data_IF_303102557542
#
_entry.id   IF_303102557542
#
_cell.length_a   1.000
_cell.length_b   1.000
_cell.length_c   1.000
_cell.angle_alpha   90.00
_cell.angle_beta   90.00
_cell.angle_gamma   90.00
#
_symmetry.space_group_name_H-M   'P 1'
#
loop_
_entity.id
_entity.type
_entity.pdbx_description
1 polymer ?
#
# COMPACT_ATOMS: atom_id res chain seq x y z
N UNK A 1 17.25 -5.09 -16.41
CA UNK A 1 18.39 -4.86 -16.09
C UNK A 1 19.06 -6.24 -15.17
N UNK A 2 18.37 -7.25 -14.51
CA UNK A 2 18.73 -7.93 -13.87
C UNK A 2 17.79 -9.33 -13.92
N UNK A 3 16.61 -9.36 -14.31
CA UNK A 3 16.00 -10.14 -14.43
C UNK A 3 14.89 -9.70 -12.98
N UNK A 4 13.31 -10.01 -12.99
CA UNK A 4 12.40 -9.76 -12.07
C UNK A 4 12.82 -11.31 -11.06
N UNK A 5 12.87 -12.36 -11.20
CA UNK A 5 13.14 -13.15 -10.49
C UNK A 5 14.33 -12.80 -9.31
N UNK A 6 15.79 -12.43 -10.07
CA UNK A 6 16.63 -11.82 -8.98
C UNK A 6 16.64 -11.15 -8.47
N UNK A 7 15.39 -9.83 -8.62
CA UNK A 7 15.51 -8.82 -7.92
C UNK A 7 14.19 -8.97 -6.59
N UNK A 8 13.54 -9.58 -7.05
CA UNK A 8 12.68 -10.44 -6.20
C UNK A 8 13.67 -10.71 -4.90
N UNK A 9 14.42 -11.86 -5.79
CA UNK A 9 15.55 -12.84 -4.61
C UNK A 9 16.10 -11.95 -3.60
N UNK A 10 17.08 -10.77 -4.48
CA UNK A 10 17.14 -9.82 -3.42
C UNK A 10 17.13 -8.99 -2.31
N UNK A 11 15.67 -8.76 -2.79
CA UNK A 11 14.44 -8.14 -2.23
C UNK A 11 14.19 -8.76 -1.22
N UNK A 12 13.89 -10.38 -0.81
CA UNK A 12 13.68 -11.42 0.16
C UNK A 12 14.53 -11.15 0.94
N UNK A 13 15.90 -11.32 0.10
CA UNK A 13 17.23 -11.29 1.24
C UNK A 13 17.66 -10.06 2.04
N UNK A 14 17.09 -8.93 1.88
CA UNK A 14 17.09 -8.34 2.24
C UNK A 14 15.37 -7.68 3.46
N UNK A 15 14.87 -8.28 3.18
CA UNK A 15 13.45 -8.54 4.25
C UNK A 15 13.70 -9.08 5.59
N UNK A 16 14.60 -10.58 5.15
CA UNK A 16 15.67 -11.02 6.21
C UNK A 16 16.31 -10.10 6.97
N UNK A 17 17.18 -9.97 6.46
CA UNK A 17 18.05 -8.64 7.02
C UNK A 17 17.53 -7.56 7.95
N UNK A 18 16.26 -6.89 7.10
CA UNK A 18 15.50 -6.07 7.92
C UNK A 18 15.16 -6.54 9.40
N UNK A 19 14.88 -7.51 9.78
CA UNK A 19 14.25 -8.38 10.53
C UNK A 19 15.14 -8.77 11.91
N UNK A 20 16.71 -8.74 11.60
CA UNK A 20 17.88 -8.86 12.48
C UNK A 20 17.36 -8.11 13.50
N UNK A 21 17.35 -6.66 12.98
CA UNK A 21 17.69 -5.84 14.41
C UNK A 21 16.88 -6.22 15.36
N UNK A 22 15.58 -6.57 15.03
CA UNK A 22 14.22 -6.64 15.97
C UNK A 22 14.37 -7.94 16.56
N UNK A 23 15.50 -8.67 16.05
CA UNK A 23 15.48 -9.71 16.91
C UNK A 23 16.81 -9.51 18.15
N UNK A 24 17.62 -9.26 17.90
CA UNK A 24 18.89 -8.70 18.54
C UNK A 24 19.07 -7.95 19.43
N UNK A 25 18.55 -6.58 19.20
CA UNK A 25 18.40 -5.29 20.27
C UNK A 25 16.98 -4.63 19.83
N UNK A 26 16.47 -4.43 20.93
CA UNK A 26 15.07 -3.20 20.38
C UNK A 26 15.51 -1.48 20.73
N UNK A 27 16.41 -1.16 20.36
CA UNK A 27 16.48 1.01 20.07
C UNK A 27 15.20 1.43 19.09
N UNK A 28 14.78 2.71 19.83
CA UNK A 28 13.97 3.32 18.89
C UNK A 28 15.40 3.50 17.56
N UNK A 29 16.45 3.58 17.20
CA UNK A 29 17.44 3.36 16.31
C UNK A 29 17.21 1.92 15.60
N UNK A 30 17.14 1.02 16.20
CA UNK A 30 17.11 -0.26 15.43
C UNK A 30 15.76 -0.15 14.98
N UNK A 31 14.43 0.43 15.30
CA UNK A 31 13.09 -0.02 14.92
C UNK A 31 13.57 0.95 13.81
N UNK A 32 13.61 2.15 13.68
CA UNK A 32 14.01 2.98 12.37
C UNK A 32 14.90 2.66 11.05
N UNK A 33 15.84 1.70 11.54
CA UNK A 33 16.59 0.69 10.16
C UNK A 33 15.77 0.37 9.97
N UNK A 34 15.13 -0.91 11.07
CA UNK A 34 13.98 -1.79 10.77
C UNK A 34 13.00 -1.23 9.18
N UNK A 35 11.99 0.17 9.74
CA UNK A 35 11.16 0.79 8.86
C UNK A 35 11.72 0.67 7.50
N UNK A 36 13.10 1.74 7.64
CA UNK A 36 13.56 2.02 6.10
C UNK A 36 14.11 0.68 5.32
N UNK A 37 14.60 -0.09 6.24
CA UNK A 37 15.27 -1.52 5.24
C UNK A 37 14.25 -2.36 5.12
N UNK A 38 13.04 -2.11 5.51
CA UNK A 38 11.71 -2.89 5.18
C UNK A 38 10.96 -2.16 4.26
N UNK A 39 10.87 -0.89 3.96
CA UNK A 39 10.38 -0.48 2.75
C UNK A 39 10.82 -0.17 1.76
N UNK A 40 12.13 -0.01 1.65
CA UNK A 40 13.40 -0.33 0.75
C UNK A 40 13.18 -1.79 -0.27
N UNK A 41 13.22 -2.63 0.85
CA UNK A 41 13.10 -4.15 0.09
C UNK A 41 11.47 -4.19 -1.02
N UNK A 42 10.39 -4.03 -0.50
CA UNK A 42 8.72 -4.13 -0.66
C UNK A 42 9.15 -3.29 -2.22
N UNK A 43 9.46 -2.37 -2.36
CA UNK A 43 9.37 -1.34 -3.66
C UNK A 43 9.57 -1.82 -5.02
N UNK A 44 10.53 -2.58 -4.87
CA UNK A 44 10.93 -3.32 -6.44
C UNK A 44 10.18 -4.42 -6.34
N UNK A 45 9.81 -5.38 -4.97
CA UNK A 45 8.98 -6.61 -5.42
C UNK A 45 7.87 -6.57 -6.30
N UNK A 46 6.90 -5.30 -6.10
CA UNK A 46 5.57 -5.49 -6.42
C UNK A 46 5.55 -5.09 -8.18
N UNK A 47 6.45 -4.42 -8.60
CA UNK A 47 6.88 -4.14 -10.07
C UNK A 47 7.48 -5.27 -10.12
N UNK A 48 8.32 -6.38 -9.80
CA UNK A 48 9.44 -7.03 -10.46
C UNK A 48 7.77 -8.34 -10.98
N UNK A 49 6.94 -8.33 -9.73
CA UNK A 49 6.18 -9.53 -10.00
C UNK A 49 5.33 -9.57 -11.13
N UNK A 50 4.70 -7.78 -11.66
CA UNK A 50 3.61 -7.72 -12.83
C UNK A 50 4.98 -7.81 -13.78
N UNK A 51 6.21 -7.30 -13.88
CA UNK A 51 6.97 -7.20 -15.24
C UNK A 51 6.60 -8.96 -15.35
N UNK A 52 7.16 -9.60 -14.29
CA UNK A 52 7.04 -11.32 -14.44
C UNK A 52 6.16 -11.93 -15.28
N UNK A 53 4.78 -11.56 -14.88
CA UNK A 53 3.82 -11.74 -15.02
C UNK A 53 3.08 -11.23 -16.53
N UNK A 54 3.51 -10.03 -16.96
CA UNK A 54 3.45 -9.62 -18.42
C UNK A 54 4.26 -10.72 -19.64
N UNK A 55 5.53 -11.32 -19.28
CA UNK A 55 6.39 -11.91 -19.79
C UNK A 55 5.97 -13.51 -19.94
N UNK A 56 5.49 -13.94 -18.78
CA UNK A 56 5.10 -15.40 -18.38
C UNK A 56 4.02 -15.82 -18.78
N UNK A 57 3.02 -14.70 -18.87
CA UNK A 57 0.99 -15.37 -19.08
C UNK A 57 0.97 -14.21 -19.97
N UNK A 58 -0.18 -14.91 -20.65
CA UNK A 58 -0.29 -14.36 -22.25
C UNK A 58 -1.53 -13.00 -21.48
N UNK A 59 -1.76 -12.47 -22.56
CA UNK A 59 -1.96 -10.54 -22.36
C UNK A 59 -3.52 -10.98 -21.85
N UNK A 60 -4.13 -12.11 -22.25
CA UNK A 60 -5.56 -11.94 -21.89
C UNK A 60 -6.23 -12.68 -20.30
N UNK A 61 -5.01 -13.21 -19.81
CA UNK A 61 -4.85 -13.69 -18.68
C UNK A 61 -4.07 -12.75 -17.58
N UNK A 62 -3.45 -11.93 -17.76
CA UNK A 62 -2.89 -10.59 -17.59
C UNK A 62 -3.60 -10.02 -15.85
N UNK A 63 -4.70 -9.78 -16.57
CA UNK A 63 -5.44 -9.19 -15.40
C UNK A 63 -5.70 -10.03 -14.23
N UNK A 64 -5.95 -10.91 -14.39
CA UNK A 64 -6.65 -12.38 -13.48
C UNK A 64 -5.22 -12.19 -12.51
N UNK A 65 -4.09 -12.39 -12.92
CA UNK A 65 -2.60 -12.61 -12.26
C UNK A 65 -2.29 -11.23 -11.52
N UNK A 66 -2.52 -10.47 -12.12
CA UNK A 66 -2.30 -9.30 -11.51
C UNK A 66 -3.45 -8.92 -10.74
N UNK A 67 -4.40 -9.25 -10.56
CA UNK A 67 -5.87 -9.12 -9.65
C UNK A 67 -5.30 -9.91 -8.48
N UNK A 68 -4.88 -11.68 -8.42
CA UNK A 68 -4.44 -12.34 -7.49
C UNK A 68 -3.32 -11.61 -6.77
N UNK A 69 -2.30 -11.10 -7.32
CA UNK A 69 -1.73 -9.94 -6.25
C UNK A 69 -1.63 -9.13 -5.64
N UNK A 70 -3.20 -8.45 -6.35
CA UNK A 70 -3.26 -7.40 -5.53
C UNK A 70 -4.09 -7.88 -4.29
N UNK A 71 -4.66 -8.95 -4.65
CA UNK A 71 -5.69 -9.49 -2.99
C UNK A 71 -4.72 -10.18 -2.22
N UNK A 72 -3.67 -10.51 -2.73
CA UNK A 72 -2.70 -11.25 -1.43
C UNK A 72 -1.63 -9.73 -0.85
N UNK A 73 -1.91 -8.90 -1.75
CA UNK A 73 -1.21 -7.53 -1.30
C UNK A 73 -2.43 -6.91 0.31
N UNK A 74 -3.30 -7.27 -0.20
CA UNK A 74 -4.72 -6.77 0.76
C UNK A 74 -4.85 -7.32 1.71
N UNK A 75 -4.65 -8.74 1.48
CA UNK A 75 -4.19 -9.76 2.50
C UNK A 75 -3.59 -9.77 3.53
N UNK A 76 -2.47 -9.33 2.92
CA UNK A 76 -1.04 -9.20 3.75
C UNK A 76 -1.63 -7.75 4.89
N UNK A 77 -2.10 -6.93 4.25
CA UNK A 77 -2.53 -5.91 4.85
C UNK A 77 -3.37 -5.97 6.24
N UNK A 78 -3.88 -6.79 5.69
CA UNK A 78 -5.38 -7.13 6.95
C UNK A 78 -4.47 -8.36 7.99
N UNK A 79 -3.59 -9.44 7.68
CA UNK A 79 -3.23 -10.05 8.51
C UNK A 79 -2.17 -9.17 9.67
N UNK A 80 -1.49 -8.15 9.11
CA UNK A 80 -0.59 -7.50 9.86
C UNK A 80 -0.78 -6.58 10.92
N UNK A 81 -2.17 -6.60 11.29
CA UNK A 81 -2.56 -5.95 12.40
C UNK A 81 -3.28 -6.65 13.40
N UNK A 82 -4.71 -7.70 13.51
CA UNK A 82 -5.24 -7.74 14.50
C UNK A 82 -4.25 -9.54 14.63
N UNK A 83 -4.26 -10.15 13.44
CA UNK A 83 -3.47 -11.64 13.27
C UNK A 83 -2.14 -11.47 13.86
N UNK A 84 -1.48 -10.63 13.41
CA UNK A 84 0.25 -10.84 13.86
C UNK A 84 0.01 -10.00 15.38
N UNK A 85 -1.18 -8.97 15.92
CA UNK A 85 -0.64 -8.35 17.00
C UNK A 85 -0.78 -9.66 18.23
N UNK A 86 -2.06 -10.46 17.71
CA UNK A 86 -2.03 -11.86 19.00
C UNK A 86 -1.08 -12.57 18.49
N UNK A 87 -0.09 -12.91 17.14
CA UNK A 87 1.21 -13.90 17.70
C UNK A 87 2.20 -13.57 18.82
N UNK A 88 2.50 -12.54 17.84
CA UNK A 88 3.32 -11.15 19.44
C UNK A 88 2.80 -11.25 20.80
N UNK A 89 1.77 -11.22 20.53
CA UNK A 89 1.17 -11.55 22.55
C UNK A 89 1.42 -12.79 23.22
N UNK A 90 1.53 -13.82 21.93
CA UNK A 90 1.60 -15.13 22.71
C UNK A 90 2.65 -15.82 22.48
N UNK A 91 3.39 -15.14 21.36
CA UNK A 91 5.08 -16.02 21.17
C UNK A 91 6.00 -14.84 21.40
N UNK A 92 5.73 -13.63 21.61
CA UNK A 92 6.75 -12.45 22.33
C UNK A 92 6.90 -12.30 20.38
N UNK A 93 7.90 -10.61 20.61
CA UNK A 93 7.95 -9.80 19.61
C UNK A 93 9.59 -10.52 18.83
N UNK A 94 10.72 -11.38 19.48
CA UNK A 94 11.73 -12.41 19.43
C UNK A 94 11.28 -13.40 18.39
N UNK A 95 10.42 -13.94 18.64
CA UNK A 95 9.20 -15.60 18.38
C UNK A 95 9.00 -15.06 16.08
N UNK A 96 8.27 -14.11 16.78
CA UNK A 96 7.53 -13.55 15.55
C UNK A 96 8.23 -12.72 14.44
N UNK A 97 9.28 -11.82 15.23
CA UNK A 97 10.06 -11.44 13.91
C UNK A 97 11.27 -12.69 13.15
N UNK A 98 11.69 -13.63 13.90
CA UNK A 98 12.25 -14.96 13.56
C UNK A 98 11.46 -15.56 12.48
N UNK A 99 9.88 -15.47 12.80
CA UNK A 99 9.22 -16.66 11.65
C UNK A 99 9.09 -15.71 10.51
N UNK A 100 8.90 -14.37 11.04
CA UNK A 100 8.28 -13.17 9.89
C UNK A 100 9.80 -13.19 8.63
N UNK A 101 11.16 -13.70 9.20
CA UNK A 101 12.28 -13.70 8.56
C UNK A 101 12.57 -14.81 7.74
N UNK A 102 11.69 -16.24 8.41
CA UNK A 102 12.02 -17.97 7.88
C UNK A 102 11.43 -17.39 6.42
N UNK A 103 9.96 -17.32 6.57
CA UNK A 103 9.45 -17.63 4.95
C UNK A 103 10.05 -16.91 4.03
N UNK A 104 10.13 -15.20 3.92
CA UNK A 104 10.70 -14.80 2.95
C UNK A 104 12.57 -15.49 2.71
N UNK A 105 13.11 -16.19 3.82
CA UNK A 105 13.96 -17.04 3.32
C UNK A 105 13.71 -18.10 2.90
N UNK A 106 12.65 -19.05 3.25
CA UNK A 106 12.54 -19.82 2.26
C UNK A 106 11.85 -19.76 1.28
N UNK A 107 11.22 -18.68 0.65
CA UNK A 107 11.19 -18.22 -0.50
C UNK A 107 12.21 -17.74 -1.49
N UNK A 108 12.96 -17.16 -0.79
CA UNK A 108 14.25 -16.74 -1.28
C UNK A 108 15.50 -17.92 -1.67
N UNK A 109 15.16 -19.00 -1.06
CA UNK A 109 15.70 -20.18 -1.10
C UNK A 109 15.02 -20.84 -2.53
N UNK A 110 13.89 -21.16 -2.78
CA UNK A 110 13.08 -21.59 -3.56
C UNK A 110 13.26 -21.00 -4.95
N UNK A 111 13.44 -19.53 -4.86
CA UNK A 111 13.50 -18.69 -6.16
C UNK A 111 14.97 -19.39 -6.78
N UNK A 112 15.82 -19.21 -5.81
CA UNK A 112 16.99 -19.53 -6.61
C UNK A 112 17.01 -20.93 -6.99
N UNK A 113 17.13 -21.33 -6.84
CA UNK A 113 16.95 -22.91 -7.29
C UNK A 113 16.05 -22.89 -8.59
N UNK A 114 15.24 -22.09 -8.58
CA UNK A 114 14.15 -21.74 -9.58
C UNK A 114 14.56 -20.61 -10.92
N UNK A 115 16.15 -20.06 -10.52
CA UNK A 115 16.62 -19.33 -11.18
C UNK A 115 17.02 -18.86 -12.72
N UNK A 116 17.22 -20.67 -12.70
CA UNK A 116 17.92 -21.07 -14.54
C UNK A 116 16.19 -20.73 -15.05
N UNK A 117 15.33 -20.65 -14.75
CA UNK A 117 13.84 -20.97 -15.50
C UNK A 117 13.21 -19.31 -15.78
N UNK A 118 13.90 -18.41 -15.59
CA UNK A 118 13.48 -17.37 -15.90
C UNK A 118 13.33 -17.17 -17.38
N UNK A 119 12.06 -16.96 -17.39
CA UNK A 119 11.68 -16.70 -18.73
C UNK A 119 12.10 -14.98 -19.13
N UNK A 120 11.96 -14.61 -18.39
CA UNK A 120 12.18 -12.70 -19.07
C UNK A 120 13.05 -13.13 -19.52
N UNK A 121 14.82 -13.71 -18.79
CA UNK A 121 16.16 -13.66 -19.26
C UNK A 121 16.05 -14.13 -20.69
N UNK A 122 14.94 -15.35 -20.96
CA UNK A 122 14.82 -16.21 -22.33
C UNK A 122 14.43 -14.97 -23.29
N UNK A 123 13.50 -14.19 -23.06
CA UNK A 123 12.86 -13.50 -23.96
C UNK A 123 13.37 -11.82 -23.99
N UNK A 124 14.05 -11.56 -22.94
CA UNK A 124 14.83 -9.89 -22.81
C UNK A 124 15.76 -9.68 -23.65
N UNK A 125 16.24 -11.12 -24.72
CA UNK A 125 17.25 -10.57 -25.25
C UNK A 125 17.27 -9.00 -26.53
N UNK A 126 16.30 -8.31 -26.53
CA UNK A 126 15.55 -6.98 -27.04
C UNK A 126 14.33 -5.83 -26.53
N UNK A 127 15.03 -5.81 -25.41
CA UNK A 127 14.64 -4.70 -24.71
C UNK A 127 15.71 -2.92 -24.69
N UNK A 128 16.02 -2.39 -25.27
CA UNK A 128 16.55 -1.03 -25.17
C UNK A 128 16.90 -0.64 -24.52
N UNK A 129 18.63 -0.26 -23.92
CA UNK A 129 18.88 0.04 -22.88
C UNK A 129 18.48 1.38 -22.13
N UNK A 130 17.31 1.69 -21.67
CA UNK A 130 16.88 3.35 -21.10
C UNK A 130 18.10 3.02 -19.84
N UNK A 131 18.77 3.84 -19.88
CA UNK A 131 20.07 4.39 -19.10
C UNK A 131 18.80 4.76 -17.98
N UNK A 132 19.42 4.91 -16.38
CA UNK A 132 18.99 5.12 -14.86
C UNK A 132 18.68 6.76 -15.28
N UNK A 133 19.38 7.67 -16.32
CA UNK A 133 18.82 8.93 -16.44
C UNK A 133 18.17 9.55 -17.01
N UNK A 134 17.71 8.55 -17.69
CA UNK A 134 16.53 8.67 -18.42
C UNK A 134 15.04 8.45 -18.01
N UNK A 135 15.24 7.42 -17.03
CA UNK A 135 14.20 7.05 -16.01
C UNK A 135 14.03 7.99 -15.19
N UNK A 136 15.03 8.59 -14.65
CA UNK A 136 14.34 9.99 -13.79
C UNK A 136 14.17 11.56 -14.70
N UNK A 137 14.37 11.45 -15.55
CA UNK A 137 14.35 12.70 -16.33
C UNK A 137 12.57 12.12 -16.80
N UNK A 138 12.80 11.14 -17.22
CA UNK A 138 10.94 10.94 -17.30
C UNK A 138 9.77 10.96 -16.14
N UNK A 139 10.96 10.27 -15.11
CA UNK A 139 9.60 10.99 -13.80
C UNK A 139 10.01 12.27 -13.24
N UNK A 140 10.92 13.04 -13.48
CA UNK A 140 10.94 15.09 -13.35
C UNK A 140 10.19 15.37 -14.08
N UNK A 141 9.87 14.32 -15.50
CA UNK A 141 8.56 15.47 -16.81
C UNK A 141 7.62 15.14 -16.44
N UNK A 142 7.08 13.77 -16.18
CA UNK A 142 5.68 13.27 -15.04
C UNK A 142 4.93 14.16 -13.72
N UNK A 143 6.21 14.94 -13.10
CA UNK A 143 5.74 15.56 -12.06
C UNK A 143 5.33 16.60 -12.37
N UNK A 144 6.28 17.30 -13.55
CA UNK A 144 5.85 18.61 -13.90
C UNK A 144 4.60 18.84 -14.32
N UNK A 145 4.25 17.60 -15.27
CA UNK A 145 3.11 17.45 -16.33
C UNK A 145 1.73 17.56 -14.90
N UNK A 146 2.22 16.69 -13.82
CA UNK A 146 1.52 16.57 -12.78
C UNK A 146 0.85 17.97 -12.54
N UNK A 147 2.03 18.49 -11.89
CA UNK A 147 1.61 20.21 -11.24
C UNK A 147 1.80 21.07 -12.16
N UNK A 148 1.88 20.54 -13.22
CA UNK A 148 1.39 21.96 -14.71
C UNK A 148 -0.20 21.88 -14.42
N UNK A 149 -0.92 20.57 -14.88
CA UNK A 149 -2.05 20.85 -15.07
C UNK A 149 -2.87 20.85 -13.75
N UNK A 150 -3.82 21.91 -13.62
CA UNK A 150 -4.77 22.50 -12.51
C UNK A 150 -5.73 20.71 -12.48
N UNK A 151 -6.13 20.39 -13.15
CA UNK A 151 -6.75 19.00 -13.07
C UNK A 151 -6.16 17.65 -12.52
N UNK A 152 -4.60 17.82 -13.52
CA UNK A 152 -4.00 16.64 -12.76
C UNK A 152 -3.74 16.27 -11.09
N UNK A 153 -3.22 17.86 -10.77
CA UNK A 153 -2.66 18.26 -9.88
C UNK A 153 -3.95 18.16 -8.60
N UNK A 154 -5.14 18.57 -8.94
CA UNK A 154 -6.10 18.62 -7.47
C UNK A 154 -6.35 17.13 -7.63
N UNK A 155 -6.29 16.00 -8.40
CA UNK A 155 -6.93 14.66 -8.22
C UNK A 155 -5.02 13.97 -7.69
N UNK A 156 -3.83 14.66 -7.98
CA UNK A 156 -2.81 13.91 -7.36
C UNK A 156 -2.93 14.38 -5.45
N UNK A 157 -3.44 15.59 -5.26
CA UNK A 157 -3.45 15.97 -3.94
C UNK A 157 -4.20 15.13 -3.50
N UNK A 158 -5.36 15.37 -3.79
CA UNK A 158 -7.01 14.32 -3.07
C UNK A 158 -6.04 13.19 -3.06
N UNK A 159 -5.21 12.38 -3.83
CA UNK A 159 -5.04 11.02 -4.16
C UNK A 159 -4.08 11.03 -2.86
N UNK A 160 -3.14 11.86 -2.68
CA UNK A 160 -2.18 11.23 -1.95
C UNK A 160 -2.46 12.21 -0.27
N UNK A 161 -3.34 13.17 -0.06
CA UNK A 161 -3.96 13.19 1.26
C UNK A 161 -5.04 12.29 1.59
N UNK A 162 -5.46 11.57 1.18
CA UNK A 162 -6.57 10.43 1.29
C UNK A 162 -5.79 9.36 1.58
N UNK A 163 -4.86 8.91 0.58
CA UNK A 163 -4.07 7.41 0.82
C UNK A 163 -3.19 7.73 2.05
N UNK A 164 -2.67 8.89 2.19
CA UNK A 164 -1.38 8.82 3.41
C UNK A 164 -2.81 8.90 4.32
N UNK A 165 -3.65 9.51 4.76
CA UNK A 165 -4.29 9.78 5.97
C UNK A 165 -5.11 8.10 6.13
N UNK A 166 -5.21 7.49 5.66
CA UNK A 166 -5.87 6.15 5.57
C UNK A 166 -4.67 5.09 5.93
N UNK A 167 -3.60 5.32 4.90
CA UNK A 167 -2.51 4.30 5.58
C UNK A 167 -1.77 4.52 6.96
N UNK A 168 -1.70 5.64 7.84
CA UNK A 168 -1.13 6.76 8.61
C UNK A 168 -2.15 5.72 9.83
N UNK A 169 -3.52 6.55 9.32
CA UNK A 169 -4.41 5.61 10.82
C UNK A 169 -4.19 3.88 10.42
N UNK A 170 -4.35 3.23 9.18
CA UNK A 170 -4.57 2.21 9.40
C UNK A 170 -3.19 1.10 9.87
N UNK A 171 -1.82 2.19 9.49
CA UNK A 171 -0.35 1.69 9.79
C UNK A 171 -0.32 1.82 11.19
N UNK A 172 -0.35 2.68 11.50
CA UNK A 172 0.31 3.44 12.48
C UNK A 172 -0.63 3.72 13.96
N UNK A 173 -1.68 4.66 13.91
CA UNK A 173 -2.57 5.35 14.79
C UNK A 173 -3.82 4.10 15.04
N UNK A 174 -4.44 3.57 14.74
CA UNK A 174 -5.80 2.94 14.33
C UNK A 174 -6.02 2.23 15.86
N UNK A 175 -5.24 1.31 15.51
CA UNK A 175 -5.37 0.52 17.33
C UNK A 175 -4.98 1.17 18.61
N UNK A 176 -3.84 1.76 18.55
CA UNK A 176 -3.71 2.65 19.74
C UNK A 176 -4.39 3.43 20.21
N UNK A 177 -5.27 4.09 19.11
CA UNK A 177 -5.82 5.28 19.31
C UNK A 177 -7.69 4.63 19.61
N UNK A 178 -7.90 3.40 18.88
CA UNK A 178 -9.32 2.75 19.92
C UNK A 178 -9.07 2.01 21.17
N UNK A 179 -7.58 1.87 21.38
CA UNK A 179 -7.22 0.96 22.37
C UNK A 179 -7.34 2.32 23.83
N UNK A 180 -6.86 3.38 23.27
CA UNK A 180 -7.15 4.77 24.73
C UNK A 180 -8.41 5.36 24.40
N UNK A 181 -9.29 5.71 23.20
CA UNK A 181 -10.63 6.13 23.33
C UNK A 181 -11.55 5.07 24.39
N UNK A 182 -11.56 3.50 24.03
CA UNK A 182 -12.94 3.08 24.34
C UNK A 182 -12.02 2.39 25.88
N UNK A 183 -11.28 2.21 25.86
CA UNK A 183 -10.53 1.32 27.41
C UNK A 183 -10.43 0.25 27.18
N UNK A 184 -10.98 -0.07 26.12
CA UNK A 184 -11.22 -2.11 25.65
C UNK A 184 -9.82 -2.53 25.74
N UNK A 185 -9.90 -4.23 25.55
CA UNK A 185 -8.73 -4.77 25.26
C UNK A 185 -7.84 -4.32 24.20
N UNK A 186 -6.30 -4.66 24.56
CA UNK A 186 -5.83 -4.61 22.82
C UNK A 186 -6.06 -5.09 21.56
N UNK A 187 -5.92 -6.24 22.07
CA UNK A 187 -6.69 -7.42 21.23
C UNK A 187 -7.94 -6.85 20.50
N UNK A 188 -9.16 -6.13 20.92
CA UNK A 188 -10.62 -5.67 20.59
C UNK A 188 -9.81 -4.22 19.79
N UNK A 189 -8.96 -3.84 20.32
CA UNK A 189 -8.77 -2.36 19.57
C UNK A 189 -7.91 -2.90 18.36
N UNK A 190 -7.50 -3.85 18.07
CA UNK A 190 -6.55 -4.09 17.48
C UNK A 190 -7.72 -4.45 16.04
N UNK A 191 -8.12 -5.63 16.92
CA UNK A 191 -9.45 -6.11 15.58
C UNK A 191 -10.41 -5.70 15.00
N UNK A 192 -10.75 -4.23 16.47
CA UNK A 192 -12.16 -3.37 15.16
C UNK A 192 -11.66 -2.39 14.21
N UNK A 193 -10.01 -1.77 14.91
CA UNK A 193 -9.50 -0.81 13.87
C UNK A 193 -8.78 -1.62 12.28
N UNK A 194 -8.54 -2.68 12.63
CA UNK A 194 -8.22 -4.03 10.94
C UNK A 194 -9.33 -3.63 10.24
N UNK A 195 -10.47 -3.62 10.58
CA UNK A 195 -11.82 -3.48 9.61
C UNK A 195 -11.45 -2.59 8.69
N UNK A 196 -10.68 -1.53 8.60
CA UNK A 196 -10.57 -0.39 7.54
C UNK A 196 -9.87 -1.02 6.23
N UNK A 197 -9.01 -1.71 6.75
CA UNK A 197 -8.33 -3.03 5.70
C UNK A 197 -9.17 -3.83 5.02
N UNK A 198 -10.24 -4.30 5.62
CA UNK A 198 -11.01 -5.42 4.60
C UNK A 198 -12.36 -4.71 4.33
N UNK A 199 -12.58 -2.94 4.37
CA UNK A 199 -13.53 -2.04 3.65
C UNK A 199 -12.87 -2.18 2.60
N UNK A 200 -11.42 -1.33 2.96
CA UNK A 200 -10.61 -1.10 1.63
C UNK A 200 -10.44 -2.24 0.54
N UNK A 201 -10.24 -3.36 1.04
CA UNK A 201 -10.33 -4.73 -0.15
C UNK A 201 -11.91 -4.80 -0.76
N UNK A 202 -12.69 -4.48 0.12
CA UNK A 202 -14.14 -4.92 -0.72
C UNK A 202 -14.55 -3.60 -1.51
N UNK A 203 -13.67 -2.12 -1.34
CA UNK A 203 -14.76 -1.01 -2.02
C UNK A 203 -14.34 -0.93 -3.68
N UNK A 204 -12.98 -1.51 -3.93
CA UNK A 204 -12.56 -1.64 -5.56
C UNK A 204 -13.91 -3.19 -5.54
N UNK A 205 -13.81 -4.21 -4.97
CA UNK A 205 -14.18 -5.21 -5.86
C UNK A 205 -16.04 -4.55 -5.75
N UNK A 206 -16.66 -3.88 -5.16
CA UNK A 206 -18.13 -3.53 -5.22
C UNK A 206 -17.95 -2.21 -6.73
N UNK A 207 -16.76 -1.62 -6.77
CA UNK A 207 -16.73 -1.16 -8.09
C UNK A 207 -16.47 -1.49 -9.38
N UNK A 208 -15.96 -2.68 -9.41
CA UNK A 208 -15.55 -3.99 -10.41
C UNK A 208 -16.12 -3.95 -11.71
N UNK A 209 -17.48 -4.05 -11.71
CA UNK A 209 -18.18 -4.15 -12.98
C UNK A 209 -18.80 -2.47 -13.26
N UNK A 210 -18.66 -1.35 -12.91
CA UNK A 210 -18.91 0.12 -12.94
C UNK A 210 -17.82 0.72 -14.27
N UNK A 211 -18.67 0.53 -14.97
CA UNK A 211 -17.75 1.45 -16.16
C UNK A 211 -18.96 2.44 -16.28
N UNK A 212 -17.88 3.53 -16.39
CA UNK A 212 -17.85 5.11 -16.06
C UNK A 212 -17.61 5.66 -17.40
N UNK A 213 -18.46 6.38 -18.49
CA UNK A 213 -18.16 7.58 -19.11
C UNK A 213 -17.64 8.60 -18.92
N UNK A 214 -16.71 9.21 -19.63
CA UNK A 214 -15.99 10.09 -19.54
C UNK A 214 -16.44 11.36 -18.64
N UNK A 215 -17.76 11.25 -19.35
CA UNK A 215 -18.63 12.36 -18.71
C UNK A 215 -19.21 12.35 -17.00
N UNK A 216 -19.38 11.36 -16.52
CA UNK A 216 -20.26 10.87 -15.47
C UNK A 216 -18.98 10.50 -14.45
N UNK A 217 -17.60 10.43 -14.88
CA UNK A 217 -15.98 10.09 -13.68
C UNK A 217 -15.98 11.47 -13.46
N UNK A 218 -15.92 13.03 -14.08
CA UNK A 218 -15.81 13.73 -12.58
C UNK A 218 -16.60 13.49 -10.97
N UNK A 219 -17.83 13.64 -11.89
CA UNK A 219 -19.71 13.37 -10.78
C UNK A 219 -19.07 12.22 -9.80
N UNK A 220 -18.52 11.21 -10.07
CA UNK A 220 -18.36 9.77 -9.97
C UNK A 220 -17.23 9.98 -8.71
N UNK A 221 -16.26 11.19 -8.95
CA UNK A 221 -14.97 11.20 -8.59
C UNK A 221 -15.48 11.83 -7.14
N UNK A 222 -16.38 13.29 -7.40
CA UNK A 222 -17.09 13.95 -6.44
C UNK A 222 -17.67 13.31 -5.27
N UNK A 223 -18.57 12.82 -5.74
CA UNK A 223 -19.32 11.87 -5.02
C UNK A 223 -18.75 10.60 -4.37
N UNK A 224 -17.59 10.10 -4.42
CA UNK A 224 -16.82 9.58 -3.63
C UNK A 224 -15.84 9.57 -2.79
N UNK A 225 -15.69 11.53 -3.17
CA UNK A 225 -14.43 12.19 -2.61
C UNK A 225 -15.27 12.43 -1.05
N UNK A 226 -16.34 13.03 -1.02
CA UNK A 226 -17.59 13.41 -0.17
C UNK A 226 -18.43 12.72 0.42
N UNK A 227 -18.63 11.54 0.07
CA UNK A 227 -19.00 10.00 0.81
C UNK A 227 -17.65 9.50 1.94
N UNK A 228 -16.66 10.01 1.36
CA UNK A 228 -14.97 9.25 1.82
C UNK A 228 -15.00 10.24 3.10
N UNK A 229 -15.18 11.35 2.98
CA UNK A 229 -15.23 12.65 3.75
C UNK A 229 -16.53 12.53 4.84
N UNK A 230 -17.11 12.19 4.69
CA UNK A 230 -18.31 11.93 5.74
C UNK A 230 -18.34 10.72 6.73
N UNK A 231 -17.82 9.89 5.66
CA UNK A 231 -17.02 8.67 6.83
C UNK A 231 -16.11 9.14 7.90
N UNK A 232 -15.02 9.67 7.22
CA UNK A 232 -14.35 10.19 8.48
C UNK A 232 -15.11 11.10 9.15
N UNK A 233 -15.87 11.79 9.24
CA UNK A 233 -16.36 12.73 10.39
C UNK A 233 -17.30 11.54 11.31
N UNK A 234 -17.62 11.03 10.64
CA UNK A 234 -18.61 9.78 11.12
C UNK A 234 -17.97 9.12 12.28
N UNK A 235 -16.23 8.74 11.62
CA UNK A 235 -15.79 7.87 12.71
C UNK A 235 -15.52 8.71 13.67
N UNK A 236 -14.53 10.27 13.43
CA UNK A 236 -14.83 11.24 14.43
C UNK A 236 -15.91 11.13 15.50
N UNK A 237 -17.47 11.02 15.05
CA UNK A 237 -18.03 11.66 15.98
C UNK A 237 -18.46 10.18 16.66
N UNK A 238 -17.67 9.03 16.39
CA UNK A 238 -18.55 7.89 16.96
C UNK A 238 -17.47 7.52 17.77
N UNK A 239 -16.41 8.29 18.09
CA UNK A 239 -15.28 8.34 18.82
C UNK A 239 -15.63 9.33 19.72
N UNK A 240 -15.74 10.81 19.39
CA UNK A 240 -16.41 11.63 20.02
C UNK A 240 -17.50 11.27 21.61
N UNK A 241 -18.20 10.70 20.60
CA UNK A 241 -19.43 10.61 21.60
C UNK A 241 -19.41 9.23 22.33
N UNK A 242 -18.38 8.55 22.68
CA UNK A 242 -18.28 7.28 23.26
C UNK A 242 -19.01 6.01 23.13
N UNK A 243 -19.22 6.03 21.71
CA UNK A 243 -20.42 5.08 21.24
C UNK A 243 -19.44 3.79 21.35
N UNK A 244 -19.99 2.59 21.25
CA UNK A 244 -19.70 1.42 21.45
C UNK A 244 -18.70 0.79 20.86
N UNK A 245 -17.35 0.27 21.33
CA UNK A 245 -16.50 -0.53 20.01
C UNK A 245 -16.44 -0.95 18.95
N UNK A 246 -17.76 -2.23 18.84
CA UNK A 246 -17.90 -2.54 17.83
C UNK A 246 -18.71 -1.34 16.86
N UNK A 247 -19.46 -0.34 16.97
CA UNK A 247 -20.36 0.56 16.06
C UNK A 247 -18.43 1.41 16.00
N UNK A 248 -18.06 1.57 16.25
CA UNK A 248 -16.56 2.75 16.00
C UNK A 248 -15.83 1.63 14.69
N UNK A 249 -15.94 0.28 15.13
CA UNK A 249 -14.59 -0.77 14.50
C UNK A 249 -15.82 -1.15 12.50
N UNK A 250 -17.46 -0.92 12.92
CA UNK A 250 -18.54 -1.00 11.70
C UNK A 250 -17.99 0.58 11.05
N UNK A 251 -17.93 1.29 11.58
CA UNK A 251 -17.71 3.04 11.29
C UNK A 251 -15.91 2.80 10.42
N UNK A 252 -15.01 2.29 11.04
CA UNK A 252 -13.92 1.73 10.16
C UNK A 252 -13.81 0.90 9.21
N UNK A 253 -14.86 0.08 9.17
CA UNK A 253 -14.72 -0.61 7.58
C UNK A 253 -15.94 0.04 6.49
N UNK A 254 -16.70 1.13 6.77
CA UNK A 254 -17.25 1.52 5.76
C UNK A 254 -16.09 3.11 5.42
N UNK A 255 -15.60 3.35 6.38
CA UNK A 255 -14.47 4.16 5.60
C UNK A 255 -13.31 3.40 5.21
N UNK A 256 -13.29 2.22 5.20
CA UNK A 256 -12.28 1.64 4.64
C UNK A 256 -12.81 1.52 2.90
N UNK A 257 -14.12 1.08 2.86
CA UNK A 257 -15.04 0.98 1.86
C UNK A 257 -15.04 1.74 1.04
N UNK A 258 -15.48 3.09 1.36
CA UNK A 258 -15.55 4.80 1.00
C UNK A 258 -14.30 5.25 -0.02
N UNK A 259 -13.01 4.90 1.14
CA UNK A 259 -11.40 5.06 0.76
C UNK A 259 -11.28 4.27 -0.65
N UNK A 260 -11.69 3.10 -0.92
CA UNK A 260 -11.24 1.92 -1.98
C UNK A 260 -11.92 2.37 -2.50
N UNK A 261 -13.04 2.74 -3.37
CA UNK A 261 -14.01 2.97 -3.85
C UNK A 261 -13.34 4.59 -4.71
N UNK A 262 -13.26 5.36 -3.46
CA UNK A 262 -12.61 6.71 -3.89
C UNK A 262 -11.34 6.35 -4.55
N UNK A 263 -10.48 5.25 -4.13
CA UNK A 263 -9.11 4.95 -5.06
C UNK A 263 -9.45 4.87 -6.31
N UNK A 264 -9.97 3.42 -6.64
CA UNK A 264 -10.47 3.49 -8.16
C UNK A 264 -11.08 4.73 -9.01
N UNK A 265 -11.78 5.03 -8.41
CA UNK A 265 -12.29 6.14 -9.34
C UNK A 265 -11.46 7.41 -9.40
N UNK A 266 -10.34 7.89 -8.62
CA UNK A 266 -9.49 8.92 -8.96
C UNK A 266 -8.16 8.04 -9.20
N UNK A 267 -7.86 6.75 -9.40
CA UNK A 267 -7.18 6.13 -10.03
C UNK A 267 -7.64 5.86 -11.73
N UNK A 268 -9.02 6.08 -12.23
CA UNK A 268 -9.54 6.00 -13.49
C UNK A 268 -9.50 7.52 -14.24
N UNK A 269 -9.64 8.82 -13.13
CA UNK A 269 -9.53 10.17 -13.67
C UNK A 269 -8.07 10.34 -14.07
N UNK A 270 -7.08 9.91 -13.59
CA UNK A 270 -5.55 9.75 -13.48
C UNK A 270 -5.42 9.10 -14.97
N UNK A 271 -5.98 8.02 -15.15
CA UNK A 271 -5.93 7.61 -16.38
C UNK A 271 -6.50 8.34 -17.41
N UNK A 272 -7.66 8.66 -17.64
CA UNK A 272 -8.28 9.38 -18.58
C UNK A 272 -7.30 10.79 -18.67
N UNK A 273 -6.74 11.33 -17.93
CA UNK A 273 -6.28 12.91 -18.47
C UNK A 273 -4.42 12.48 -18.59
N UNK A 274 -3.81 11.41 -18.18
CA UNK A 274 -2.71 10.92 -18.98
C UNK A 274 -2.34 10.64 -20.24
N UNK A 275 -1.71 11.34 -20.94
CA UNK A 275 -1.27 10.72 -21.81
C UNK A 275 -1.05 9.16 -22.48
N UNK A 276 -1.42 8.57 -23.59
CA UNK A 276 -1.10 7.41 -23.60
C UNK A 276 -0.20 6.54 -24.09
N UNK A 277 1.12 7.28 -24.18
CA UNK A 277 2.43 6.96 -24.20
C UNK A 277 2.89 7.11 -23.01
N UNK A 278 2.93 8.03 -21.89
CA UNK A 278 3.44 8.10 -20.91
C UNK A 278 2.71 7.74 -19.57
N UNK A 279 1.39 7.47 -19.78
CA UNK A 279 0.40 6.77 -18.86
C UNK A 279 1.16 6.04 -17.46
N UNK A 280 2.29 4.77 -17.74
CA UNK A 280 2.90 4.56 -16.89
C UNK A 280 4.00 5.18 -15.93
N UNK A 281 4.73 6.15 -16.66
CA UNK A 281 5.43 7.01 -15.85
C UNK A 281 4.74 7.73 -15.50
N UNK A 282 3.48 8.53 -15.72
CA UNK A 282 2.51 9.13 -14.59
C UNK A 282 1.82 8.52 -13.24
N UNK A 283 1.86 7.23 -13.93
CA UNK A 283 1.84 6.19 -12.69
C UNK A 283 2.25 6.30 -11.40
N UNK A 284 3.39 5.80 -12.26
CA UNK A 284 4.88 5.58 -11.08
C UNK A 284 4.79 6.78 -10.45
N UNK A 285 5.01 8.30 -11.11
CA UNK A 285 5.09 9.28 -10.32
C UNK A 285 4.15 9.58 -9.34
N UNK A 286 2.49 9.21 -9.70
CA UNK A 286 1.74 9.97 -8.06
C UNK A 286 2.06 8.67 -7.63
N UNK A 287 1.98 7.66 -7.38
CA UNK A 287 2.45 6.51 -6.50
C UNK A 287 3.54 6.98 -5.63
N UNK A 288 4.91 7.51 -6.29
CA UNK A 288 6.14 8.04 -5.21
C UNK A 288 5.59 8.93 -4.80
N UNK A 289 4.41 10.13 -4.80
CA UNK A 289 4.42 11.46 -4.36
C UNK A 289 3.31 10.56 -3.67
N UNK A 290 2.28 9.60 -3.58
CA UNK A 290 1.40 9.35 -2.58
C UNK A 290 2.19 8.41 -0.95
N UNK A 291 3.05 8.02 -1.51
CA UNK A 291 4.20 6.92 -0.81
C UNK A 291 4.59 8.11 0.28
N UNK A 292 5.05 8.72 -0.83
CA UNK A 292 5.95 10.00 0.34
C UNK A 292 5.30 11.20 1.23
N UNK A 293 3.88 11.06 0.65
CA UNK A 293 2.75 11.70 1.55
C UNK A 293 2.32 10.96 2.82
N UNK A 294 2.25 9.36 2.89
CA UNK A 294 2.39 8.55 3.47
C UNK A 294 3.22 8.91 4.92
N UNK A 295 4.43 8.59 5.01
CA UNK A 295 5.91 9.12 5.50
C UNK A 295 5.55 10.51 6.11
N UNK A 296 5.45 11.32 5.34
CA UNK A 296 4.87 12.85 5.93
C UNK A 296 3.83 12.69 6.97
N UNK A 297 2.76 12.21 6.42
CA UNK A 297 1.52 12.30 7.47
C UNK A 297 1.77 11.26 9.26
N UNK A 298 2.39 9.95 8.54
CA UNK A 298 2.97 8.88 9.81
C UNK A 298 4.09 9.99 10.95
N UNK A 299 5.17 10.34 10.13
CA UNK A 299 5.92 11.69 10.95
C UNK A 299 5.30 12.46 11.89
N UNK A 300 4.45 13.67 10.96
CA UNK A 300 3.72 14.49 11.24
C UNK A 300 2.66 14.35 12.43
N UNK A 301 1.73 13.16 12.20
CA UNK A 301 1.04 13.24 13.39
C UNK A 301 1.52 12.75 14.30
N UNK A 302 2.64 11.85 14.66
CA UNK A 302 3.60 11.76 15.78
C UNK A 302 4.35 13.03 16.50
N UNK A 303 4.69 14.40 15.52
CA UNK A 303 5.28 15.12 16.11
C UNK A 303 3.68 15.86 16.63
N UNK A 304 2.60 16.48 16.25
CA UNK A 304 1.73 16.25 16.95
C UNK A 304 1.37 16.07 18.20
N UNK A 305 1.30 14.87 18.09
CA UNK A 305 0.69 14.00 19.09
C UNK A 305 1.60 14.28 20.56
N UNK A 306 3.07 14.07 19.94
CA UNK A 306 4.44 14.62 21.20
C UNK A 306 4.01 15.91 21.55
N UNK A 307 3.19 16.99 21.30
CA UNK A 307 2.95 18.13 21.95
C UNK A 307 1.66 18.09 22.85
N UNK A 308 0.70 17.13 23.22
CA UNK A 308 -0.69 17.34 22.89
C UNK A 308 0.13 16.23 24.37
#
# INVERSE_FOLDING_TARGET
RHGPVRVVFWALLFTVLSCLPMIVSRTPLTLGVWRLLSGLTIAPMYSAALVYQSFAFPSERYCFYAAITITCSSLGSILAVAPLGFVIERFGMTATFALLAGLPLILALFLLRRSGDDVVRRTAGKTEHRGAISILTGIGQAIGLIFRNRRTRALQILWAVSTASVMTFQALWGAPWFHAAFQGSAGAARFWSSLVGVGGMLGPMLTSGIVLTKERLPRAVRRASIANALCWLLLLAVVRWGCSLPLAGLATLVLGLASGVRGVFSLAAVTACSPPDERGVVFGAMNMIGVLGIVVFQWGTGVILDRF
#
